data_IF_518656698264
#
_entry.id   IF_518656698264
#
_cell.length_a   1.000
_cell.length_b   1.000
_cell.length_c   1.000
_cell.angle_alpha   90.00
_cell.angle_beta   90.00
_cell.angle_gamma   90.00
#
_symmetry.space_group_name_H-M   'P 1'
#
loop_
_entity.id
_entity.type
_entity.pdbx_description
1 polymer ?
#
# COMPACT_ATOMS: atom_id res chain seq x y z
N UNK A 1 30.10 6.59 -14.39
CA UNK A 1 29.74 8.07 -15.02
C UNK A 1 28.01 8.45 -13.76
N UNK A 2 27.96 9.52 -13.40
CA UNK A 2 26.86 10.21 -12.99
C UNK A 2 25.64 10.01 -13.25
N UNK A 3 24.55 9.32 -12.72
CA UNK A 3 23.18 9.51 -13.09
C UNK A 3 22.11 10.80 -12.58
N UNK A 4 21.73 11.56 -13.68
CA UNK A 4 21.33 12.50 -13.18
C UNK A 4 22.07 13.50 -12.03
N UNK A 5 22.82 14.12 -12.30
CA UNK A 5 24.02 14.64 -11.37
C UNK A 5 23.54 15.75 -10.72
N UNK A 6 23.40 15.96 -9.47
CA UNK A 6 23.16 17.01 -8.87
C UNK A 6 24.32 17.48 -7.53
N UNK A 7 24.62 18.91 -7.71
CA UNK A 7 26.09 19.62 -7.08
C UNK A 7 24.93 20.05 -5.54
N UNK A 8 25.43 19.87 -4.41
CA UNK A 8 24.75 20.68 -2.84
C UNK A 8 25.29 21.94 -2.96
N UNK A 9 25.05 22.66 -2.16
CA UNK A 9 25.36 23.99 -2.06
C UNK A 9 26.73 23.60 -0.69
N UNK A 10 27.43 22.63 -0.88
CA UNK A 10 29.00 22.41 -0.30
C UNK A 10 29.40 22.05 -1.73
N UNK A 11 29.32 22.43 -2.72
CA UNK A 11 30.19 21.77 -4.08
C UNK A 11 30.15 20.20 -4.09
N UNK A 12 29.51 19.28 -3.46
CA UNK A 12 29.54 17.82 -3.80
C UNK A 12 28.98 17.39 -4.85
N UNK A 13 29.09 16.49 -5.64
CA UNK A 13 28.38 15.95 -6.71
C UNK A 13 27.80 14.37 -6.46
N UNK A 14 26.40 14.07 -6.39
CA UNK A 14 26.14 13.10 -6.27
C UNK A 14 25.46 12.73 -7.80
N UNK A 15 24.94 11.55 -7.43
CA UNK A 15 23.77 10.84 -8.37
C UNK A 15 22.63 11.58 -7.57
N UNK A 16 21.15 12.03 -8.25
CA UNK A 16 19.91 12.48 -7.57
C UNK A 16 19.32 11.44 -6.62
N UNK A 17 19.60 10.18 -6.77
CA UNK A 17 18.92 9.28 -6.29
C UNK A 17 19.66 8.58 -5.25
N UNK A 18 21.04 8.50 -5.23
CA UNK A 18 22.01 8.41 -4.38
C UNK A 18 22.08 9.62 -3.63
N UNK A 19 21.71 10.69 -3.63
CA UNK A 19 21.51 11.85 -2.43
C UNK A 19 20.43 11.63 -1.88
N UNK A 20 19.09 11.76 -2.38
CA UNK A 20 17.96 11.63 -2.03
C UNK A 20 18.20 10.60 -0.72
N UNK A 21 18.47 9.15 -1.50
CA UNK A 21 18.72 7.50 -0.49
C UNK A 21 19.63 8.36 0.46
N UNK A 22 20.58 9.03 0.90
CA UNK A 22 21.35 9.43 1.99
C UNK A 22 20.49 10.14 2.72
N UNK A 23 19.85 11.26 2.37
CA UNK A 23 18.83 12.11 3.01
C UNK A 23 18.04 12.01 3.97
N UNK A 24 17.71 10.45 3.20
CA UNK A 24 16.71 9.93 4.08
C UNK A 24 16.91 8.93 5.30
N UNK A 25 18.14 8.91 5.69
CA UNK A 25 19.13 8.23 6.52
C UNK A 25 19.52 9.92 7.21
N UNK A 26 20.54 10.46 7.06
CA UNK A 26 21.18 11.78 7.54
C UNK A 26 20.67 12.53 7.09
N UNK A 27 20.15 14.30 7.27
CA UNK A 27 20.56 15.49 6.68
C UNK A 27 21.78 16.07 6.08
N UNK A 28 22.92 15.39 5.87
CA UNK A 28 24.25 15.73 6.24
C UNK A 28 24.93 15.26 4.71
N UNK A 29 25.83 16.16 4.12
CA UNK A 29 26.20 15.75 2.82
C UNK A 29 27.17 14.40 3.03
N UNK A 30 27.23 13.59 2.43
CA UNK A 30 27.78 11.89 2.55
C UNK A 30 29.39 12.02 2.57
N UNK A 31 29.60 13.00 2.12
CA UNK A 31 31.35 13.41 1.74
C UNK A 31 32.13 14.33 2.90
N UNK A 32 31.57 15.81 2.77
CA UNK A 32 31.98 16.45 4.18
C UNK A 32 30.89 17.00 5.02
N UNK A 33 30.28 15.60 5.07
CA UNK A 33 29.31 16.06 6.46
C UNK A 33 28.50 17.63 6.71
N UNK A 34 29.33 18.31 5.94
CA UNK A 34 27.76 19.52 5.99
C UNK A 34 25.79 19.20 6.25
N UNK A 35 26.01 20.11 7.13
CA UNK A 35 24.42 20.17 7.10
C UNK A 35 23.58 20.46 5.48
N UNK A 36 22.54 19.43 5.26
CA UNK A 36 22.22 20.08 4.15
C UNK A 36 20.39 19.84 4.67
N UNK A 37 19.62 20.31 5.69
CA UNK A 37 18.64 20.93 6.11
C UNK A 37 17.87 21.59 5.59
N UNK A 38 18.10 22.52 5.22
CA UNK A 38 17.44 23.38 4.20
C UNK A 38 17.69 23.19 2.50
N UNK A 39 18.34 22.43 2.62
CA UNK A 39 18.21 21.47 0.71
C UNK A 39 17.55 20.69 0.67
N UNK A 40 17.45 20.04 2.26
CA UNK A 40 16.00 18.69 2.27
C UNK A 40 14.94 19.58 1.72
N UNK A 41 14.70 20.28 2.96
CA UNK A 41 13.55 21.13 3.07
C UNK A 41 13.09 21.99 1.55
N UNK A 42 13.82 22.23 1.21
CA UNK A 42 13.32 22.69 -0.44
C UNK A 42 13.21 21.76 -1.22
N UNK A 43 13.10 20.64 -1.46
CA UNK A 43 12.64 19.66 -1.92
C UNK A 43 13.04 19.32 -3.27
N UNK A 44 14.32 20.38 -3.87
CA UNK A 44 13.90 20.30 -4.93
C UNK A 44 15.32 19.71 -5.31
N UNK A 45 15.80 18.57 -5.76
CA UNK A 45 17.13 17.97 -6.08
C UNK A 45 17.33 18.30 -7.47
N UNK A 46 17.67 19.49 -8.38
CA UNK A 46 17.52 19.85 -9.75
C UNK A 46 19.15 18.87 -9.90
N UNK A 47 19.16 18.39 -11.36
CA UNK A 47 20.03 17.86 -12.12
C UNK A 47 20.94 19.82 -12.11
N UNK A 48 22.35 19.69 -11.94
CA UNK A 48 23.44 20.39 -12.36
C UNK A 48 23.54 20.23 -13.92
N UNK A 49 22.78 21.03 -14.47
CA UNK A 49 22.75 21.09 -16.18
C UNK A 49 23.98 21.25 -17.03
N UNK A 50 25.40 22.35 -16.35
CA UNK A 50 26.65 21.94 -16.90
C UNK A 50 27.78 20.60 -17.02
N UNK A 51 27.27 19.97 -15.56
CA UNK A 51 27.57 18.34 -15.75
C UNK A 51 26.90 17.58 -16.83
N UNK A 52 25.45 17.57 -16.85
CA UNK A 52 24.91 16.96 -18.20
C UNK A 52 25.36 17.42 -19.28
N UNK A 53 25.62 18.51 -19.93
CA UNK A 53 25.96 18.88 -21.20
C UNK A 53 27.69 18.52 -21.25
N UNK A 54 28.38 18.43 -20.21
CA UNK A 54 29.35 18.13 -20.21
C UNK A 54 29.57 16.65 -20.88
N UNK A 55 28.67 15.98 -20.39
CA UNK A 55 28.69 14.38 -19.36
C UNK A 55 28.14 14.11 -21.11
N UNK A 56 26.85 14.63 -21.72
CA UNK A 56 26.25 15.01 -23.16
C UNK A 56 27.97 14.32 -24.03
N UNK A 57 28.56 15.40 -24.14
CA UNK A 57 29.15 16.18 -25.35
C UNK A 57 30.82 15.02 -24.95
N UNK A 58 31.10 14.67 -23.78
CA UNK A 58 32.04 13.81 -23.45
C UNK A 58 32.19 12.56 -23.14
N UNK A 59 30.75 12.05 -23.08
CA UNK A 59 30.79 10.78 -22.43
C UNK A 59 29.50 10.01 -22.78
N UNK A 60 29.18 10.28 -24.21
CA UNK A 60 27.41 9.67 -24.75
C UNK A 60 27.75 8.06 -24.36
N UNK A 61 28.31 7.46 -25.16
CA UNK A 61 28.49 5.73 -24.79
C UNK A 61 28.31 5.15 -23.16
N UNK A 62 29.02 5.85 -22.06
CA UNK A 62 28.90 5.94 -20.90
C UNK A 62 27.21 6.12 -19.96
N UNK A 63 26.33 7.14 -20.53
CA UNK A 63 25.67 7.89 -20.08
C UNK A 63 24.67 6.93 -21.24
N UNK A 64 24.34 6.44 -22.09
CA UNK A 64 23.51 5.42 -22.61
C UNK A 64 23.63 4.13 -21.49
N UNK A 65 24.61 4.06 -21.87
CA UNK A 65 24.79 2.61 -20.79
C UNK A 65 24.30 2.88 -19.40
N UNK A 66 24.14 4.06 -18.61
CA UNK A 66 23.93 4.26 -17.49
C UNK A 66 22.28 4.69 -17.31
N UNK A 67 21.85 5.01 -18.55
CA UNK A 67 20.20 5.23 -18.65
C UNK A 67 19.51 4.02 -18.90
N UNK A 68 20.46 2.70 -19.44
CA UNK A 68 19.91 1.55 -19.93
C UNK A 68 19.60 0.41 -18.58
N UNK A 69 21.03 0.42 -18.04
CA UNK A 69 21.18 0.20 -16.59
C UNK A 69 19.45 0.67 -15.45
N UNK A 70 19.62 1.90 -14.99
CA UNK A 70 18.41 2.54 -14.64
C UNK A 70 17.09 1.79 -15.01
N UNK A 71 16.94 2.31 -16.68
CA UNK A 71 15.73 1.69 -16.87
C UNK A 71 15.31 -0.50 -16.88
N UNK A 72 16.47 -0.57 -17.30
CA UNK A 72 16.39 -1.75 -16.61
C UNK A 72 15.93 -2.16 -15.36
N UNK A 73 16.32 -1.59 -14.10
CA UNK A 73 16.34 -1.44 -13.11
C UNK A 73 14.12 -0.99 -12.81
N UNK A 74 13.99 -0.28 -13.28
CA UNK A 74 12.89 0.94 -13.21
C UNK A 74 11.81 -0.50 -13.75
N UNK A 75 11.74 -1.32 -14.72
CA UNK A 75 10.87 -2.29 -15.36
C UNK A 75 11.34 -3.03 -14.48
N UNK A 76 11.99 -4.04 -13.79
CA UNK A 76 12.12 -4.77 -12.84
C UNK A 76 11.40 -4.43 -11.72
N UNK A 77 11.23 -3.21 -10.80
CA UNK A 77 10.35 -3.15 -10.08
C UNK A 77 9.32 -2.41 -10.07
N UNK A 78 8.57 -2.29 -11.56
CA UNK A 78 7.23 -2.04 -12.02
C UNK A 78 6.19 -3.40 -11.79
N UNK A 79 6.81 -4.22 -11.59
CA UNK A 79 6.41 -5.54 -11.84
C UNK A 79 5.56 -5.57 -10.33
N UNK A 80 4.33 -6.30 -10.65
CA UNK A 80 2.82 -6.37 -9.77
C UNK A 80 2.79 -7.71 -9.60
N UNK A 81 3.79 -8.65 -9.41
CA UNK A 81 3.44 -10.05 -8.57
C UNK A 81 5.02 -10.82 -8.52
N UNK A 82 6.24 -10.14 -8.62
CA UNK A 82 7.18 -10.55 -8.75
C UNK A 82 8.42 -9.30 -7.90
N UNK A 83 8.87 -9.87 -6.99
CA UNK A 83 9.45 -8.84 -6.28
C UNK A 83 8.81 -7.58 -5.56
N UNK A 84 7.41 -7.29 -5.43
CA UNK A 84 6.47 -6.14 -5.15
C UNK A 84 6.96 -5.68 -3.68
N UNK A 85 7.15 -4.55 -3.59
CA UNK A 85 7.68 -3.89 -2.23
C UNK A 85 6.20 -4.19 -1.32
N UNK A 86 6.62 -4.29 -0.21
CA UNK A 86 5.29 -4.56 1.08
C UNK A 86 6.09 -3.92 2.26
N UNK A 87 4.98 -3.12 2.41
CA UNK A 87 4.96 -2.25 3.80
C UNK A 87 4.43 -3.18 4.74
N UNK A 88 5.03 -3.43 6.02
CA UNK A 88 4.57 -4.33 6.94
C UNK A 88 3.76 -3.62 8.32
N UNK A 89 2.53 -2.98 8.12
CA UNK A 89 1.65 -2.60 9.38
C UNK A 89 0.61 -3.17 9.84
N UNK A 90 -0.77 -2.78 9.31
CA UNK A 90 -2.05 -2.92 9.85
C UNK A 90 -2.65 -3.47 8.48
N UNK A 91 -3.73 -4.18 8.79
CA UNK A 91 -4.75 -4.83 7.96
C UNK A 91 -5.41 -4.09 6.92
N UNK A 92 -5.60 -4.22 5.74
CA UNK A 92 -5.89 -3.26 4.64
C UNK A 92 -6.41 -3.84 3.94
N UNK A 93 -7.98 -3.78 3.11
CA UNK A 93 -9.18 -4.00 2.84
C UNK A 93 -9.38 -3.61 1.40
N UNK A 94 -9.82 -4.01 0.57
CA UNK A 94 -9.84 -3.93 -0.99
C UNK A 94 -11.35 -2.67 -0.94
N UNK A 95 -11.21 -1.72 -1.47
CA UNK A 95 -11.93 -0.70 -1.56
C UNK A 95 -12.27 0.46 -0.55
N UNK A 96 -11.07 0.26 0.97
CA UNK A 96 -11.24 0.46 1.81
C UNK A 96 -9.49 1.61 1.91
N UNK A 97 -9.83 3.10 2.05
CA UNK A 97 -9.06 4.57 2.59
C UNK A 97 -7.60 3.59 3.27
N UNK A 98 -6.74 4.17 3.32
CA UNK A 98 -5.63 3.50 4.10
C UNK A 98 -4.43 4.61 4.26
N UNK A 99 -4.28 5.91 4.86
CA UNK A 99 -3.62 6.73 5.10
C UNK A 99 -2.69 6.20 5.62
N UNK A 100 -1.01 6.86 5.46
CA UNK A 100 0.04 6.32 5.93
C UNK A 100 0.91 7.16 6.16
N UNK A 101 1.34 7.35 7.45
CA UNK A 101 2.81 8.21 7.98
C UNK A 101 3.59 7.79 7.55
N UNK A 102 4.83 7.69 6.46
CA UNK A 102 6.10 7.23 6.15
C UNK A 102 6.88 7.97 6.66
N UNK A 103 7.67 7.63 7.98
CA UNK A 103 9.30 7.66 8.54
C UNK A 103 9.93 7.45 8.36
N UNK A 104 10.04 5.77 8.33
CA UNK A 104 11.35 4.89 8.19
C UNK A 104 12.06 5.41 7.05
N UNK A 105 12.90 5.30 6.89
CA UNK A 105 14.09 5.68 5.31
C UNK A 105 13.99 4.86 4.76
N UNK A 106 13.68 3.06 4.93
CA UNK A 106 13.34 2.84 3.86
C UNK A 106 12.34 2.70 3.15
N UNK A 107 10.80 2.64 3.74
CA UNK A 107 9.95 2.90 3.18
C UNK A 107 9.73 4.31 2.15
N UNK A 108 10.29 5.54 3.01
CA UNK A 108 10.58 6.56 1.40
C UNK A 108 11.04 6.56 0.61
N UNK A 109 11.71 5.56 1.05
CA UNK A 109 12.77 4.88 -0.58
C UNK A 109 11.62 4.13 -1.08
N UNK A 110 11.43 3.11 -1.12
CA UNK A 110 9.64 2.56 -1.15
C UNK A 110 8.75 3.31 -1.85
N UNK A 111 8.21 4.00 -1.21
CA UNK A 111 6.95 5.24 -2.02
C UNK A 111 7.69 5.75 -3.09
N UNK A 112 9.16 6.59 -2.88
CA UNK A 112 9.50 7.42 -4.15
C UNK A 112 9.86 5.98 -5.40
N UNK A 113 9.95 4.74 -5.38
CA UNK A 113 10.19 4.18 -6.49
C UNK A 113 8.81 3.95 -6.87
N UNK A 114 7.94 3.59 -5.80
CA UNK A 114 6.70 3.17 -6.31
C UNK A 114 5.92 4.64 -7.37
N UNK A 115 6.41 5.60 -7.02
CA UNK A 115 6.18 6.61 -7.99
C UNK A 115 7.17 7.26 -9.06
N UNK A 116 8.32 6.70 -9.22
CA UNK A 116 9.23 6.58 -10.09
C UNK A 116 8.90 5.66 -11.23
N UNK A 117 8.67 4.37 -11.20
CA UNK A 117 8.13 3.56 -11.94
C UNK A 117 7.02 3.34 -12.28
N UNK A 118 6.01 4.91 -12.47
CA UNK A 118 4.82 4.81 -12.45
C UNK A 118 3.47 3.65 -12.04
N UNK A 119 4.05 2.47 -10.93
CA UNK A 119 2.71 1.48 -10.96
C UNK A 119 2.28 2.50 -9.70
N UNK A 120 2.50 3.19 -8.95
CA UNK A 120 2.53 3.15 -7.86
C UNK A 120 1.00 2.40 -6.85
N UNK A 121 2.01 1.36 -6.31
CA UNK A 121 1.29 0.14 -6.48
C UNK A 121 2.29 -0.48 -5.39
N UNK A 122 1.87 -0.88 -4.16
CA UNK A 122 2.84 -1.37 -3.01
C UNK A 122 1.50 -2.78 -2.16
N UNK A 123 2.33 -3.95 -1.69
CA UNK A 123 1.88 -4.42 -0.60
C UNK A 123 2.01 -4.11 0.39
N UNK A 124 0.40 -4.40 1.17
CA UNK A 124 0.26 -3.77 2.88
C UNK A 124 0.29 -5.54 3.23
N UNK A 125 1.09 -5.92 4.26
CA UNK A 125 0.53 -6.85 4.92
C UNK A 125 0.75 -6.60 6.94
N UNK A 126 0.23 -7.60 7.70
CA UNK A 126 0.49 -7.70 8.86
C UNK A 126 1.74 -8.40 9.36
N UNK A 127 2.42 -7.45 10.54
CA UNK A 127 3.28 -8.29 10.99
C UNK A 127 2.89 -9.72 11.46
N UNK A 128 3.77 -11.24 11.13
CA UNK A 128 3.40 -12.21 11.60
C UNK A 128 4.98 -12.93 11.84
N UNK A 129 4.94 -13.01 13.69
CA UNK A 129 5.83 -13.60 14.68
C UNK A 129 6.26 -14.45 13.82
N UNK A 130 8.17 -14.48 13.15
CA UNK A 130 8.75 -15.94 12.66
C UNK A 130 8.23 -15.72 11.23
N UNK A 131 7.85 -14.94 10.80
CA UNK A 131 7.54 -14.87 9.44
C UNK A 131 8.06 -13.52 8.52
N UNK A 132 8.35 -12.33 9.36
CA UNK A 132 8.41 -11.03 9.19
C UNK A 132 7.18 -10.61 9.00
N UNK A 133 6.27 -11.01 8.01
CA UNK A 133 5.12 -10.55 7.37
C UNK A 133 4.34 -11.61 6.82
N UNK A 134 2.97 -11.46 7.25
CA UNK A 134 1.54 -12.36 7.34
C UNK A 134 1.59 -13.24 5.56
N UNK A 135 0.71 -14.34 5.75
CA UNK A 135 1.01 -14.91 4.56
C UNK A 135 0.10 -13.76 3.20
N UNK A 136 -0.71 -13.38 3.23
CA UNK A 136 -1.68 -12.53 2.93
C UNK A 136 -1.54 -11.13 2.67
N UNK A 137 -1.61 -10.55 1.85
CA UNK A 137 -1.93 -9.06 2.18
C UNK A 137 -2.97 -8.37 0.97
N UNK A 138 -2.93 -6.79 1.28
CA UNK A 138 -3.52 -6.40 0.34
C UNK A 138 -2.48 -5.43 -0.51
N UNK A 139 -3.14 -5.20 -1.90
CA UNK A 139 -2.39 -4.43 -2.88
C UNK A 139 -2.52 -2.68 -2.63
N UNK A 140 -2.23 -1.92 -2.33
CA UNK A 140 -2.68 -0.83 -2.12
C UNK A 140 -2.27 0.17 -3.19
N UNK A 141 -2.66 0.84 -3.82
CA UNK A 141 -2.44 2.27 -4.90
C UNK A 141 -2.64 3.49 -3.79
N UNK A 142 -1.75 4.21 -4.85
CA UNK A 142 -0.71 5.59 -4.13
C UNK A 142 -1.74 6.55 -4.60
N UNK A 143 -3.04 7.13 -4.26
CA UNK A 143 -3.49 8.08 -4.64
C UNK A 143 -2.61 9.52 -4.81
N UNK A 144 -2.35 9.92 -3.46
CA UNK A 144 -1.72 11.18 -3.50
C UNK A 144 -0.34 10.97 -2.42
N UNK A 145 0.97 11.33 -2.76
CA UNK A 145 1.60 11.68 -1.53
C UNK A 145 1.82 13.60 -1.28
N UNK A 146 2.27 13.81 -0.10
CA UNK A 146 2.60 14.65 0.49
C UNK A 146 4.08 14.53 1.01
N UNK A 147 5.21 15.33 0.71
CA UNK A 147 6.60 15.33 1.19
C UNK A 147 6.77 16.27 2.25
N UNK A 148 6.90 15.96 2.97
CA UNK A 148 7.34 16.81 4.31
C UNK A 148 8.72 17.44 4.28
N UNK A 149 9.12 18.34 4.67
CA UNK A 149 10.03 19.09 4.65
C UNK A 149 11.21 18.40 5.70
N UNK A 150 11.24 17.31 6.36
CA UNK A 150 11.93 16.65 6.81
C UNK A 150 12.08 15.21 6.19
N UNK A 151 11.84 15.21 4.80
CA UNK A 151 11.42 13.98 4.15
C UNK A 151 10.67 12.83 4.55
N UNK A 152 9.62 12.69 5.41
CA UNK A 152 8.49 12.04 6.00
C UNK A 152 7.60 12.45 4.65
N UNK A 153 6.92 11.57 4.49
CA UNK A 153 5.67 11.66 3.97
C UNK A 153 4.27 11.58 4.39
N UNK A 154 2.87 11.80 4.15
CA UNK A 154 1.83 11.85 4.10
C UNK A 154 1.33 10.33 2.92
N UNK A 155 0.59 9.63 2.61
CA UNK A 155 0.48 9.17 1.59
C UNK A 155 -0.56 8.37 1.51
N UNK A 156 -1.52 8.73 0.96
CA UNK A 156 -3.70 8.47 0.80
C UNK A 156 -2.66 7.50 -0.08
N UNK A 157 -3.58 6.42 0.04
CA UNK A 157 -3.99 4.94 -0.47
C UNK A 157 -5.21 4.34 -0.30
N UNK A 158 -5.59 3.50 -1.11
CA UNK A 158 -6.81 2.68 -1.54
C UNK A 158 -6.37 1.45 -1.92
N UNK A 159 -7.06 0.72 -0.86
CA UNK A 159 -6.88 -0.87 -1.11
C UNK A 159 -7.86 -1.67 -2.24
N UNK A 160 -6.58 -2.08 -3.11
CA UNK A 160 -7.37 -3.27 -4.68
C UNK A 160 -7.54 -4.03 -4.73
N UNK A 161 -6.62 -5.26 -4.67
CA UNK A 161 -6.69 -6.42 -4.82
C UNK A 161 -6.19 -7.45 -3.34
N UNK A 162 -6.64 -8.59 -2.92
CA UNK A 162 -6.20 -9.12 -1.83
C UNK A 162 -4.98 -10.37 -2.62
N UNK A 163 -4.08 -10.54 -2.35
CA UNK A 163 -2.84 -11.22 -2.72
C UNK A 163 -1.99 -12.44 -1.34
N UNK A 164 -1.82 -13.68 -1.89
CA UNK A 164 -1.19 -14.11 -1.31
C UNK A 164 0.43 -14.37 -1.26
N UNK A 165 1.14 -14.37 -0.51
CA UNK A 165 2.58 -14.20 -0.67
C UNK A 165 2.91 -15.84 -0.92
N UNK A 166 3.81 -15.90 -2.22
CA UNK A 166 4.41 -17.44 -2.55
C UNK A 166 6.04 -17.79 -2.27
N UNK A 167 6.74 -16.36 -2.39
CA UNK A 167 7.81 -15.99 -1.46
C UNK A 167 8.24 -14.75 -0.98
N UNK A 168 8.58 -14.60 -0.09
CA UNK A 168 9.79 -13.72 0.81
C UNK A 168 11.20 -13.09 0.41
N UNK A 169 11.39 -11.97 0.61
CA UNK A 169 12.33 -11.33 -0.58
C UNK A 169 12.76 -10.05 0.46
N UNK A 170 13.97 -9.44 0.33
CA UNK A 170 14.36 -8.18 0.76
C UNK A 170 15.21 -7.57 0.04
N UNK A 171 14.71 -5.96 -0.32
CA UNK A 171 15.50 -5.29 -1.20
C UNK A 171 16.02 -3.83 -0.41
N UNK A 172 17.03 -3.61 -0.54
CA UNK A 172 16.97 -2.04 0.29
C UNK A 172 16.79 -1.55 1.11
N UNK A 173 16.57 -2.28 2.19
CA UNK A 173 15.96 -2.16 4.13
C UNK A 173 14.65 -2.78 3.89
N UNK A 174 14.00 -2.86 2.96
CA UNK A 174 12.48 -2.94 3.25
C UNK A 174 12.06 -4.59 2.66
N UNK A 175 10.83 -5.34 3.10
CA UNK A 175 10.50 -6.88 2.58
C UNK A 175 9.73 -6.42 1.12
N UNK A 176 10.11 -7.62 0.76
CA UNK A 176 9.61 -7.99 -0.53
C UNK A 176 9.03 -9.36 -0.98
N UNK A 177 8.22 -9.37 -2.04
CA UNK A 177 7.46 -10.51 -2.11
C UNK A 177 7.28 -10.89 -3.89
N UNK A 178 6.85 -12.53 -3.96
CA UNK A 178 6.28 -12.62 -5.13
C UNK A 178 4.81 -12.75 -4.55
N UNK A 179 4.27 -13.05 -5.36
CA UNK A 179 2.43 -12.95 -4.73
C UNK A 179 1.51 -13.30 -5.90
N UNK A 180 0.56 -14.18 -5.63
CA UNK A 180 -0.68 -14.41 -6.61
C UNK A 180 -2.17 -13.70 -6.10
N UNK A 181 -2.89 -12.92 -7.07
CA UNK A 181 -3.51 -12.78 -6.34
C UNK A 181 -5.02 -13.47 -6.17
N UNK A 182 -5.82 -12.96 -5.20
CA UNK A 182 -7.19 -14.05 -4.88
C UNK A 182 -7.85 -13.99 -6.10
N UNK A 183 -8.75 -14.36 -5.95
CA UNK A 183 -10.33 -14.20 -6.90
C UNK A 183 -11.50 -14.95 -5.85
N UNK A 184 -12.34 -14.66 -5.50
CA UNK A 184 -14.00 -15.35 -4.73
C UNK A 184 -14.38 -16.01 -5.88
N UNK A 185 -14.71 -17.76 -5.39
CA UNK A 185 -15.10 -18.45 -6.09
C UNK A 185 -16.65 -18.20 -6.52
N UNK A 186 -16.99 -17.85 -8.05
CA UNK A 186 -18.18 -17.96 -8.17
C UNK A 186 -18.95 -19.07 -8.42
N UNK A 187 -20.31 -18.81 -7.48
CA UNK A 187 -21.73 -20.00 -7.39
C UNK A 187 -22.98 -19.61 -8.31
N UNK A 188 -23.49 -20.51 -8.88
CA UNK A 188 -24.82 -20.06 -10.31
C UNK A 188 -25.55 -21.00 -9.78
N UNK A 189 -26.67 -20.83 -10.37
CA UNK A 189 -27.78 -21.77 -10.15
C UNK A 189 -28.57 -21.56 -8.65
N UNK A 190 -29.55 -23.04 -8.09
CA UNK A 190 -29.83 -22.32 -7.02
C UNK A 190 -28.54 -22.11 -5.49
N UNK A 191 -27.42 -22.29 -5.96
CA UNK A 191 -26.55 -21.30 -5.13
C UNK A 191 -26.38 -20.37 -4.71
N UNK A 192 -26.27 -19.72 -6.24
CA UNK A 192 -26.65 -18.58 -5.97
C UNK A 192 -27.54 -17.55 -5.40
N UNK A 193 -28.87 -18.35 -5.91
CA UNK A 193 -30.20 -17.57 -5.16
C UNK A 193 -30.06 -17.50 -3.59
N UNK A 194 -29.57 -18.82 -2.89
CA UNK A 194 -29.15 -18.97 -1.54
C UNK A 194 -28.21 -17.88 -1.50
N UNK A 195 -27.15 -17.74 -1.64
CA UNK A 195 -26.21 -16.57 -1.38
C UNK A 195 -26.68 -15.38 -1.57
N UNK A 196 -27.53 -15.04 -2.73
CA UNK A 196 -28.08 -13.80 -2.73
C UNK A 196 -29.13 -13.38 -1.33
N UNK A 197 -29.83 -14.42 -0.91
CA UNK A 197 -30.75 -14.51 0.00
C UNK A 197 -29.56 -14.35 1.51
N UNK A 198 -28.51 -14.91 1.38
CA UNK A 198 -27.92 -14.78 2.62
C UNK A 198 -26.85 -13.50 2.97
N UNK A 199 -26.66 -12.80 1.64
CA UNK A 199 -26.27 -11.38 1.44
C UNK A 199 -27.16 -10.35 1.68
N UNK A 200 -28.52 -10.88 1.16
CA UNK A 200 -29.56 -9.42 1.64
C UNK A 200 -29.40 -9.86 3.13
N UNK A 201 -30.20 -10.59 3.85
CA UNK A 201 -29.99 -10.76 5.40
C UNK A 201 -28.93 -10.38 6.11
N UNK A 202 -27.94 -11.13 5.43
CA UNK A 202 -26.38 -10.15 6.26
C UNK A 202 -26.04 -8.11 6.08
N UNK A 203 -26.60 -7.99 5.02
CA UNK A 203 -26.62 -6.20 4.90
C UNK A 203 -27.28 -5.83 5.65
N UNK A 204 -28.84 -6.40 6.21
CA UNK A 204 -30.02 -5.52 6.83
C UNK A 204 -29.35 -5.62 7.72
N UNK A 205 -28.54 -6.57 8.24
CA UNK A 205 -28.16 -6.89 9.66
C UNK A 205 -26.62 -5.70 10.11
N UNK A 206 -26.03 -5.25 8.54
CA UNK A 206 -24.80 -4.50 8.80
C UNK A 206 -25.43 -3.12 8.87
N UNK A 207 -26.46 -2.94 8.01
CA UNK A 207 -27.08 -1.19 8.82
C UNK A 207 -27.67 -1.53 9.73
N UNK A 208 -28.23 -2.23 10.34
CA UNK A 208 -29.09 -1.94 11.89
C UNK A 208 -27.83 -2.17 12.89
N UNK A 209 -26.86 -2.42 12.64
CA UNK A 209 -25.82 -2.70 13.70
C UNK A 209 -25.16 -1.27 13.49
N UNK A 210 -25.25 -0.41 11.50
CA UNK A 210 -24.66 0.91 11.44
C UNK A 210 -25.51 2.03 12.61
N UNK A 211 -26.98 2.00 12.44
CA UNK A 211 -28.09 2.39 12.92
C UNK A 211 -27.81 2.33 14.29
N UNK A 212 -27.33 1.42 15.22
CA UNK A 212 -27.39 1.23 16.37
C UNK A 212 -26.09 1.88 17.23
N UNK A 213 -25.30 1.97 16.16
CA UNK A 213 -23.73 2.22 16.92
C UNK A 213 -23.79 3.35 17.82
N UNK A 214 -23.03 3.50 19.29
CA UNK A 214 -22.86 4.98 19.74
C UNK A 214 -22.13 5.83 19.51
N UNK A 215 -22.36 6.54 20.24
CA UNK A 215 -21.00 7.54 20.33
C UNK A 215 -19.74 7.76 20.07
N UNK A 216 -19.52 6.82 20.98
CA UNK A 216 -17.74 6.10 20.68
C UNK A 216 -17.70 5.58 19.78
N UNK A 217 -17.92 4.80 18.44
CA UNK A 217 -18.56 4.35 17.26
C UNK A 217 -17.79 5.27 16.60
N UNK A 218 -18.67 6.27 16.63
CA UNK A 218 -18.59 7.87 15.52
C UNK A 218 -17.55 7.99 14.79
N UNK A 219 -16.45 7.75 15.56
CA UNK A 219 -14.68 8.14 15.28
C UNK A 219 -14.42 7.44 14.15
N UNK A 220 -14.66 6.06 14.15
CA UNK A 220 -14.49 5.09 13.02
C UNK A 220 -15.03 5.11 11.79
N UNK A 221 -16.90 5.76 12.13
CA UNK A 221 -17.22 6.52 10.90
C UNK A 221 -16.37 7.39 10.27
N UNK A 222 -16.15 8.74 10.86
CA UNK A 222 -15.76 9.51 10.41
C UNK A 222 -14.21 9.37 9.40
N UNK A 223 -13.45 7.95 9.75
CA UNK A 223 -12.26 7.22 9.21
C UNK A 223 -12.94 6.71 7.80
N UNK A 224 -13.60 6.44 7.68
CA UNK A 224 -14.08 4.98 6.70
C UNK A 224 -15.72 5.66 5.92
N UNK A 225 -15.92 6.63 6.24
CA UNK A 225 -17.40 6.96 5.86
C UNK A 225 -18.72 6.30 6.21
N UNK A 226 -20.02 6.32 5.11
CA UNK A 226 -20.84 5.89 5.65
C UNK A 226 -20.62 3.82 5.21
N UNK A 227 -21.79 3.46 5.22
CA UNK A 227 -21.70 1.95 4.65
C UNK A 227 -21.44 1.72 3.28
N UNK A 228 -21.14 1.27 2.34
CA UNK A 228 -21.53 1.47 0.78
C UNK A 228 -22.96 0.92 0.56
N UNK A 229 -23.21 1.17 -0.45
CA UNK A 229 -24.68 0.89 -1.15
C UNK A 229 -24.09 -0.75 -1.55
N UNK A 230 -25.38 -1.68 -1.62
CA UNK A 230 -25.24 -2.96 -2.17
C UNK A 230 -24.62 -3.00 -3.54
N UNK A 231 -24.10 -3.41 -4.01
CA UNK A 231 -23.78 -4.04 -6.24
C UNK A 231 -25.32 -4.90 -6.25
N UNK A 232 -25.29 -4.41 -7.07
CA UNK A 232 -26.51 -5.19 -8.09
C UNK A 232 -25.95 -7.11 -8.42
N UNK A 233 -24.63 -6.90 -8.87
CA UNK A 233 -24.22 -8.17 -8.89
C UNK A 233 -23.02 -8.37 -8.19
N UNK A 234 -23.43 -9.29 -6.69
CA UNK A 234 -22.75 -9.86 -5.59
C UNK A 234 -21.44 -10.31 -5.99
N UNK A 235 -20.99 -10.89 -7.21
CA UNK A 235 -19.85 -11.62 -7.62
C UNK A 235 -19.36 -10.90 -9.06
N UNK A 236 -19.67 -9.04 -8.98
CA UNK A 236 -18.96 -8.68 -10.17
C UNK A 236 -17.08 -8.53 -10.16
N UNK A 237 -17.21 -7.81 -8.99
CA UNK A 237 -15.75 -7.83 -8.23
C UNK A 237 -14.88 -9.18 -7.83
N UNK A 238 -14.00 -9.51 -8.51
CA UNK A 238 -12.62 -10.33 -8.06
C UNK A 238 -12.35 -10.72 -6.31
N UNK A 239 -12.80 -9.66 -5.31
CA UNK A 239 -13.23 -9.93 -3.86
C UNK A 239 -14.69 -9.55 -3.54
N UNK A 240 -15.27 -9.74 -4.30
CA UNK A 240 -16.97 -9.97 -3.91
C UNK A 240 -16.82 -8.24 -3.24
N UNK A 241 -18.57 -8.28 -2.45
CA UNK A 241 -19.11 -6.85 -2.39
C UNK A 241 -18.15 -5.86 -1.73
N UNK A 242 -17.90 -4.94 -1.81
CA UNK A 242 -17.32 -3.36 -0.96
C UNK A 242 -17.38 -3.55 0.65
N UNK A 243 -19.14 -3.40 0.58
CA UNK A 243 -19.57 -3.16 1.85
C UNK A 243 -18.90 -4.18 3.16
N UNK A 244 -18.83 -5.19 2.79
CA UNK A 244 -18.01 -6.54 3.41
C UNK A 244 -16.79 -5.65 4.20
N UNK A 245 -16.29 -5.76 2.82
CA UNK A 245 -14.03 -5.32 3.67
C UNK A 245 -14.70 -4.23 4.18
N UNK A 246 -15.54 -2.91 4.25
CA UNK A 246 -16.02 -1.68 4.66
C UNK A 246 -16.08 -2.35 6.33
N UNK A 247 -17.13 -3.06 6.41
CA UNK A 247 -17.41 -3.88 7.17
C UNK A 247 -16.62 -4.37 8.44
N UNK A 248 -15.73 -5.12 7.62
CA UNK A 248 -14.47 -5.80 8.31
C UNK A 248 -13.44 -5.09 8.84
N UNK A 249 -13.58 -3.83 7.98
CA UNK A 249 -12.35 -2.70 8.68
C UNK A 249 -13.21 -1.94 10.14
N UNK A 250 -14.52 -2.13 10.14
CA UNK A 250 -14.71 -1.39 11.05
C UNK A 250 -15.66 -1.94 12.16
N UNK A 251 -15.47 -3.35 12.19
CA UNK A 251 -15.64 -4.16 13.46
C UNK A 251 -14.55 -4.09 14.14
N UNK A 252 -14.85 -4.19 15.95
CA UNK A 252 -13.66 -4.01 17.01
C UNK A 252 -13.06 -5.98 16.96
N UNK A 253 -12.61 -6.46 15.49
CA UNK A 253 -11.73 -7.88 15.33
C UNK A 253 -10.59 -8.00 15.81
N UNK A 254 -10.41 -9.32 16.24
CA UNK A 254 -9.24 -9.25 16.73
C UNK A 254 -8.30 -9.32 15.05
N UNK A 255 -7.12 -9.25 15.05
CA UNK A 255 -6.53 -8.77 13.72
C UNK A 255 -6.34 -10.43 13.29
N UNK A 256 -6.18 -11.20 13.82
CA UNK A 256 -6.07 -12.52 13.55
C UNK A 256 -6.86 -13.29 12.70
N UNK A 257 -8.89 -12.54 13.21
CA UNK A 257 -9.78 -13.07 12.81
C UNK A 257 -10.43 -12.41 11.42
N UNK A 258 -9.81 -10.81 11.45
CA UNK A 258 -9.76 -10.46 10.49
C UNK A 258 -8.77 -10.81 9.35
N UNK A 259 -7.86 -11.33 9.59
CA UNK A 259 -7.24 -12.24 8.53
C UNK A 259 -7.78 -13.16 8.24
N UNK A 260 -8.28 -13.94 9.21
CA UNK A 260 -9.30 -15.04 8.48
C UNK A 260 -9.95 -14.85 7.91
N UNK A 261 -10.89 -14.09 7.96
CA UNK A 261 -12.14 -13.76 7.18
C UNK A 261 -11.63 -12.87 5.54
N UNK A 262 -9.93 -12.30 5.68
CA UNK A 262 -9.50 -11.79 4.23
C UNK A 262 -9.12 -12.57 3.59
N UNK A 263 -8.35 -13.89 4.04
CA UNK A 263 -8.13 -14.51 2.95
C UNK A 263 -8.78 -15.60 2.49
N UNK A 264 -10.30 -16.03 3.14
CA UNK A 264 -11.33 -16.57 2.19
C UNK A 264 -11.90 -16.31 0.96
N UNK A 265 -11.69 -17.63 0.58
CA UNK A 265 -12.32 -16.86 -1.31
C UNK A 265 -13.48 -17.60 -1.54
N UNK A 266 -14.26 -17.66 -0.47
CA UNK A 266 -16.00 -18.11 -0.17
C UNK A 266 -17.14 -17.24 0.30
N UNK A 267 -17.60 -16.30 -0.66
CA UNK A 267 -18.52 -15.14 -0.36
C UNK A 267 -19.67 -15.73 0.71
N UNK A 268 -20.04 -16.78 0.40
CA UNK A 268 -20.77 -17.45 1.31
C UNK A 268 -20.39 -17.86 2.75
N UNK A 269 -18.87 -18.21 3.08
CA UNK A 269 -18.33 -18.34 4.16
C UNK A 269 -18.47 -17.22 4.77
N UNK A 270 -17.85 -16.08 3.94
CA UNK A 270 -17.35 -15.21 4.60
C UNK A 270 -18.41 -14.09 5.20
N UNK A 271 -20.00 -14.05 4.53
CA UNK A 271 -21.02 -13.51 4.62
C UNK A 271 -21.66 -14.62 5.91
N UNK A 272 -21.51 -15.80 6.09
CA UNK A 272 -22.50 -16.46 6.99
C UNK A 272 -21.09 -15.92 8.36
N UNK A 273 -20.09 -15.80 8.29
CA UNK A 273 -19.39 -15.26 9.24
C UNK A 273 -19.44 -13.88 9.89
N UNK A 274 -19.09 -13.04 8.81
CA UNK A 274 -20.53 -11.89 9.37
C UNK A 274 -21.29 -11.41 10.02
N UNK A 275 -22.56 -12.79 9.54
CA UNK A 275 -23.76 -12.49 10.22
C UNK A 275 -23.65 -13.18 11.32
N UNK A 276 -22.89 -14.04 11.97
CA UNK A 276 -22.82 -14.22 13.47
C UNK A 276 -22.17 -13.52 13.74
N UNK A 277 -21.40 -12.62 13.88
CA UNK A 277 -21.02 -11.87 14.45
C UNK A 277 -21.52 -10.39 14.58
N UNK A 278 -22.32 -9.97 13.12
CA UNK A 278 -23.32 -9.03 13.79
C UNK A 278 -24.48 -9.51 14.48
N UNK A 279 -25.04 -10.47 14.45
CA UNK A 279 -25.95 -11.34 15.42
C UNK A 279 -25.79 -11.03 16.85
N UNK A 280 -24.68 -11.41 17.46
CA UNK A 280 -23.89 -11.43 18.44
C UNK A 280 -23.75 -9.88 19.09
N UNK A 281 -23.16 -9.53 18.15
CA UNK A 281 -23.00 -7.56 18.60
C UNK A 281 -24.26 -6.80 19.13
N UNK A 282 -25.44 -7.12 18.19
CA UNK A 282 -27.02 -6.51 18.22
C UNK A 282 -27.59 -7.15 19.50
N UNK A 283 -27.19 -8.28 19.78
CA UNK A 283 -27.47 -8.98 20.67
C UNK A 283 -26.86 -8.53 22.47
N UNK A 284 -25.65 -8.32 22.00
CA UNK A 284 -24.98 -8.35 23.12
C UNK A 284 -24.60 -6.49 23.71
N UNK A 285 -25.69 -5.89 23.43
CA UNK A 285 -25.70 -4.65 23.89
C UNK A 285 -26.92 -4.81 24.93
N UNK A 286 -26.47 -4.34 26.35
CA UNK A 286 -27.89 -4.63 27.20
C UNK A 286 -28.30 -3.11 27.47
#
# INVERSE_FOLDING_TARGET
>A
LFFEPVTTPCGHTFCKECLERCLDHRPNCPLCKQSLREYLKAGSYNPTVLLQEVMVALFPAQLAERRALHQAEMAELSNLTKNIPIFVCTMSFPGVSCPLHVFEPRYRLMIRRCQETGTRRFGMCVYENGKSFADYGCMLEIQQVEFLADGRSLVDTIGRRRFRVLRRGHRDGYDTADVEYLEDKKVAGEELEELQCLHESTYRLAQRFCEHRDGASRHTLMQHGSLPEKEEDIQASADGPAWCWWLISTLPLDPSYQLALFSATSLRARLAQLQRILTALLHGHP
#
